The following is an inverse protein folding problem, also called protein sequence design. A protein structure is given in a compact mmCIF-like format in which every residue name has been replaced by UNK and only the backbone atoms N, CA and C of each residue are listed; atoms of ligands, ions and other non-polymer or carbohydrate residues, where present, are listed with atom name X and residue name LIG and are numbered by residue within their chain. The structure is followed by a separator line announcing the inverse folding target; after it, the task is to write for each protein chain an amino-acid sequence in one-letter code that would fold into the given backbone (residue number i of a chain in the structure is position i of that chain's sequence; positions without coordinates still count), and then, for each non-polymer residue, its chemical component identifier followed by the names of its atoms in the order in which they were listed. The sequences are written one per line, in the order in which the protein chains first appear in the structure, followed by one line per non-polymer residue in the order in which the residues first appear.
data_IF_935727665803
#
_entry.id   IF_935727665803
#
_cell.length_a   1.000
_cell.length_b   1.000
_cell.length_c   1.000
_cell.angle_alpha   90.00
_cell.angle_beta   90.00
_cell.angle_gamma   90.00
#
_symmetry.space_group_name_H-M   'P 1'
#
loop_
_entity.id
_entity.type
_entity.pdbx_description
1 polymer ?
#
# COMPACT_ATOMS: atom_id res chain seq x y z
N UNK A 1 21.00 15.26 2.69
CA UNK A 1 21.33 14.44 1.46
C UNK A 1 19.60 14.72 1.02
N UNK A 2 19.04 15.95 0.34
CA UNK A 2 17.52 16.10 -0.38
C UNK A 2 17.55 14.45 -1.26
N UNK A 3 16.19 14.77 -0.74
CA UNK A 3 15.64 13.69 -1.85
C UNK A 3 15.61 14.18 -3.18
N UNK A 4 15.64 13.05 -4.35
CA UNK A 4 16.33 14.19 -5.62
C UNK A 4 14.75 14.25 -6.64
N UNK A 5 14.09 14.40 -6.06
CA UNK A 5 12.38 15.27 -6.64
C UNK A 5 13.22 16.14 -8.47
N UNK A 6 13.87 16.79 -8.19
CA UNK A 6 14.12 17.09 -9.18
C UNK A 6 14.61 16.44 -10.57
N UNK A 7 15.31 15.35 -10.57
CA UNK A 7 15.39 14.41 -11.62
C UNK A 7 14.43 13.71 -11.89
N UNK A 8 13.82 12.71 -11.01
CA UNK A 8 12.57 12.40 -11.27
C UNK A 8 11.40 13.11 -12.02
N UNK A 9 11.25 14.48 -11.51
CA UNK A 9 10.31 15.68 -12.18
C UNK A 9 10.18 15.54 -13.65
N UNK A 10 11.53 15.08 -14.39
CA UNK A 10 11.79 15.06 -15.84
C UNK A 10 11.22 14.04 -16.64
N UNK A 11 11.12 12.77 -15.49
CA UNK A 11 10.61 11.37 -16.31
C UNK A 11 9.42 10.85 -15.92
N UNK A 12 8.81 11.41 -14.78
CA UNK A 12 7.79 10.90 -14.08
C UNK A 12 6.85 12.04 -13.33
N UNK A 13 6.45 13.01 -14.03
CA UNK A 13 5.52 14.16 -13.25
C UNK A 13 4.80 14.15 -12.72
N UNK A 14 4.09 12.46 -12.55
CA UNK A 14 3.02 12.29 -11.82
C UNK A 14 3.30 12.03 -10.15
N UNK A 15 4.05 11.59 -9.74
CA UNK A 15 5.23 12.34 -8.91
C UNK A 15 4.78 13.18 -7.67
N UNK A 16 4.98 14.13 -8.45
CA UNK A 16 4.73 15.35 -7.86
C UNK A 16 3.38 15.77 -7.32
N UNK A 17 2.29 14.75 -7.52
CA UNK A 17 1.45 15.01 -7.09
C UNK A 17 0.69 13.95 -5.92
N UNK A 18 1.19 14.64 -4.57
CA UNK A 18 1.02 14.44 -3.65
C UNK A 18 -0.24 12.69 -3.32
N UNK A 19 -1.33 13.36 -4.21
CA UNK A 19 -2.95 12.67 -3.97
C UNK A 19 -2.54 11.17 -4.19
N UNK A 20 -1.64 11.13 -5.35
CA UNK A 20 -1.58 9.63 -5.71
C UNK A 20 -0.42 8.55 -5.34
N UNK A 21 0.20 9.51 -4.00
CA UNK A 21 1.30 8.76 -3.44
C UNK A 21 2.28 8.25 -4.06
N UNK A 22 2.49 8.17 -5.25
CA UNK A 22 3.29 7.34 -6.11
C UNK A 22 4.89 8.01 -5.94
N UNK A 23 5.01 9.01 -4.91
CA UNK A 23 6.49 9.75 -4.05
C UNK A 23 6.76 8.29 -3.03
N UNK A 24 5.49 7.44 -2.51
CA UNK A 24 5.62 7.02 -1.38
C UNK A 24 6.90 5.31 -1.10
N UNK A 25 6.48 5.00 -2.36
CA UNK A 25 7.68 3.62 -2.40
C UNK A 25 9.02 3.92 -2.50
N UNK A 26 9.60 5.36 -2.99
CA UNK A 26 10.65 5.53 -2.94
C UNK A 26 11.27 5.71 -2.44
N UNK A 27 10.89 6.94 -1.21
CA UNK A 27 11.00 7.09 -0.20
C UNK A 27 11.48 6.31 1.19
N UNK A 28 10.35 5.05 1.02
CA UNK A 28 10.08 3.84 1.81
C UNK A 28 11.60 2.79 1.03
N UNK A 29 12.32 2.74 -0.09
CA UNK A 29 12.74 1.97 -0.59
C UNK A 29 14.26 2.59 -0.14
N UNK A 30 13.84 4.04 -0.55
CA UNK A 30 15.28 5.01 -0.08
C UNK A 30 15.59 4.58 1.64
N UNK A 31 14.87 4.68 2.17
CA UNK A 31 14.94 4.50 3.46
C UNK A 31 15.23 3.03 4.06
N UNK A 32 14.83 2.08 3.45
CA UNK A 32 15.01 0.70 3.55
C UNK A 32 16.81 0.70 3.21
N UNK A 33 17.39 1.09 2.17
CA UNK A 33 18.54 1.14 1.45
C UNK A 33 19.82 1.70 2.77
N UNK A 34 18.93 2.37 3.50
CA UNK A 34 20.16 3.71 4.35
C UNK A 34 19.89 3.00 5.93
N UNK A 35 18.93 2.52 6.05
CA UNK A 35 18.80 2.13 7.72
C UNK A 35 18.40 0.19 7.77
N UNK A 36 18.59 0.27 6.71
CA UNK A 36 18.28 -1.77 7.10
C UNK A 36 16.70 -2.10 7.04
N UNK A 37 16.27 -2.32 8.27
CA UNK A 37 14.87 -1.88 8.89
C UNK A 37 14.11 -0.77 9.10
N UNK A 38 12.54 -0.72 8.90
CA UNK A 38 12.32 0.43 9.18
C UNK A 38 10.56 0.30 9.54
N UNK A 39 9.87 1.32 9.96
CA UNK A 39 8.68 1.43 10.58
C UNK A 39 8.38 2.53 9.96
N UNK A 40 7.20 2.49 8.43
CA UNK A 40 6.64 3.73 7.99
C UNK A 40 5.49 3.47 8.54
N UNK A 41 5.03 4.98 8.59
CA UNK A 41 3.36 5.43 9.27
C UNK A 41 3.14 6.67 8.38
N UNK A 42 2.11 6.79 7.79
CA UNK A 42 1.47 8.22 7.94
C UNK A 42 0.68 8.82 9.21
N UNK A 43 0.87 9.91 8.39
CA UNK A 43 0.54 11.01 9.12
C UNK A 43 -0.92 10.76 10.33
N UNK A 44 -1.14 10.03 9.81
CA UNK A 44 -2.88 9.76 10.32
C UNK A 44 -2.83 8.55 11.21
N UNK A 45 -1.50 7.80 11.48
CA UNK A 45 -1.23 6.63 12.41
C UNK A 45 -0.59 6.69 13.57
N UNK A 46 -1.42 6.40 14.79
CA UNK A 46 -1.36 6.74 16.22
C UNK A 46 -0.57 5.44 16.46
N UNK A 47 0.64 5.29 17.48
CA UNK A 47 1.46 4.45 17.68
C UNK A 47 0.91 4.03 19.53
N UNK A 48 0.20 2.97 19.75
CA UNK A 48 -0.29 2.78 21.17
C UNK A 48 1.02 1.89 22.12
N UNK A 49 2.15 1.70 21.56
CA UNK A 49 2.83 1.45 22.07
C UNK A 49 4.42 1.62 21.50
N UNK A 50 5.20 1.86 22.47
CA UNK A 50 7.00 2.07 22.29
C UNK A 50 7.58 1.10 21.99
N UNK A 51 7.11 -0.38 22.18
CA UNK A 51 8.04 -1.33 21.84
C UNK A 51 7.64 -2.12 20.36
N UNK A 52 8.54 -1.74 19.44
CA UNK A 52 8.18 -2.61 18.14
C UNK A 52 9.48 -3.64 17.79
N UNK A 53 10.05 -4.12 18.84
CA UNK A 53 10.89 -5.41 19.01
C UNK A 53 10.46 -6.48 18.18
N UNK A 54 9.15 -6.74 18.55
CA UNK A 54 8.59 -8.29 17.64
C UNK A 54 8.34 -7.86 16.37
N UNK A 55 7.63 -6.45 15.90
CA UNK A 55 7.17 -6.33 14.76
C UNK A 55 8.79 -6.46 13.77
N UNK A 56 9.38 -5.85 14.23
CA UNK A 56 10.87 -6.18 14.02
C UNK A 56 11.65 -7.39 13.41
N UNK A 57 11.49 -7.80 15.05
CA UNK A 57 12.59 -9.20 14.94
C UNK A 57 11.57 -10.13 13.64
N UNK A 58 10.39 -10.22 13.46
CA UNK A 58 9.37 -11.06 12.64
C UNK A 58 9.61 -10.66 11.80
N UNK A 59 9.96 -9.26 10.97
CA UNK A 59 10.49 -8.73 9.64
C UNK A 59 11.44 -9.15 9.59
N UNK A 60 13.03 -9.89 9.76
CA UNK A 60 13.76 -9.99 9.49
C UNK A 60 13.69 -10.96 8.77
N UNK A 61 13.00 -12.43 8.52
CA UNK A 61 12.70 -13.34 8.02
C UNK A 61 11.70 -12.75 6.75
N UNK A 62 10.68 -12.25 6.99
CA UNK A 62 9.63 -11.87 6.28
C UNK A 62 10.13 -10.72 4.91
N UNK A 63 10.51 -9.72 5.72
CA UNK A 63 11.26 -8.97 4.94
C UNK A 63 10.20 -7.45 4.70
N UNK A 64 8.86 -7.78 4.94
CA UNK A 64 7.50 -6.81 4.74
C UNK A 64 6.41 -7.12 5.77
N UNK A 65 5.89 -6.28 5.94
CA UNK A 65 4.79 -6.63 7.02
C UNK A 65 3.88 -5.10 6.46
N UNK A 66 2.94 -6.13 6.30
CA UNK A 66 1.26 -4.65 6.56
C UNK A 66 -0.04 -4.85 6.84
N UNK A 67 -0.79 -4.82 7.24
CA UNK A 67 -2.47 -4.80 7.74
C UNK A 67 -3.12 -5.14 6.59
N UNK A 68 -3.72 -6.07 6.59
CA UNK A 68 -4.95 -6.79 5.56
C UNK A 68 -6.10 -6.11 5.85
N UNK A 69 -7.27 -5.33 5.26
CA UNK A 69 -8.50 -5.12 5.77
C UNK A 69 -9.41 -5.84 5.55
N UNK A 70 -9.87 -6.77 5.93
CA UNK A 70 -10.95 -7.96 5.73
C UNK A 70 -12.24 -7.08 5.34
N UNK A 71 -12.83 -7.48 4.48
CA UNK A 71 -13.86 -7.14 4.02
C UNK A 71 -13.89 -6.07 3.34
N UNK A 72 -12.62 -5.36 2.81
CA UNK A 72 -12.24 -4.77 1.74
C UNK A 72 -11.63 -5.57 0.71
N UNK A 73 -12.16 -5.69 -0.94
CA UNK A 73 -11.25 -6.61 -1.58
C UNK A 73 -10.67 -5.89 -2.34
N UNK A 74 -9.47 -6.13 -3.00
CA UNK A 74 -8.85 -5.67 -3.61
C UNK A 74 -9.18 -4.90 -4.91
N UNK A 75 -9.96 -6.01 -5.73
CA UNK A 75 -10.19 -5.77 -6.81
C UNK A 75 -11.42 -4.28 -6.60
N UNK A 76 -11.64 -3.89 -5.47
CA UNK A 76 -12.70 -2.88 -5.40
C UNK A 76 -12.31 -1.62 -5.43
N UNK A 77 -10.89 -1.64 -5.40
CA UNK A 77 -10.10 -0.60 -5.04
C UNK A 77 -8.75 -0.46 -6.24
N UNK A 78 -8.74 -1.33 -7.10
CA UNK A 78 -7.66 -1.52 -7.83
C UNK A 78 -8.25 -0.75 -9.70
N UNK A 79 -7.67 -0.26 -10.39
CA UNK A 79 -7.64 -0.07 -11.57
C UNK A 79 -7.46 -1.29 -12.83
N UNK A 80 -7.68 -1.53 -13.66
CA UNK A 80 -7.36 -2.48 -14.78
C UNK A 80 -6.05 -1.89 -15.26
N UNK A 81 -5.97 -0.85 -15.47
CA UNK A 81 -4.63 -0.40 -15.92
C UNK A 81 -3.28 -1.09 -15.12
N UNK A 82 -3.53 -0.93 -13.87
CA UNK A 82 -2.53 -1.60 -12.82
C UNK A 82 -2.62 -3.03 -12.47
N UNK A 83 -3.55 -3.97 -12.99
CA UNK A 83 -3.25 -5.32 -13.14
C UNK A 83 -2.78 -5.71 -14.33
N UNK A 84 -3.35 -4.73 -15.62
CA UNK A 84 -2.66 -5.35 -16.72
C UNK A 84 -1.24 -4.60 -16.70
N UNK A 85 -0.47 -4.18 -16.13
CA UNK A 85 0.77 -3.98 -16.22
C UNK A 85 1.73 -4.54 -15.08
N UNK A 86 0.90 -4.91 -14.32
CA UNK A 86 1.25 -6.62 -13.80
C UNK A 86 0.90 -7.89 -14.40
N UNK A 87 0.87 -8.03 -15.80
CA UNK A 87 0.29 -8.66 -16.89
C UNK A 87 -0.75 -9.66 -16.06
N UNK A 88 -2.03 -9.39 -15.46
CA UNK A 88 -2.81 -9.96 -14.71
C UNK A 88 -4.05 -9.17 -15.02
N UNK A 89 -5.03 -10.11 -14.52
CA UNK A 89 -6.73 -9.36 -14.64
C UNK A 89 -7.11 -9.31 -13.13
N UNK A 90 -8.72 -8.87 -13.18
CA UNK A 90 -9.30 -8.46 -12.03
C UNK A 90 -9.61 -10.18 -11.47
N UNK A 91 -10.09 -10.52 -11.89
CA UNK A 91 -10.93 -11.60 -11.66
C UNK A 91 -9.72 -12.92 -11.04
N UNK A 92 -8.42 -12.91 -11.13
CA UNK A 92 -7.68 -13.14 -9.87
C UNK A 92 -7.10 -12.79 -8.71
N UNK A 93 -8.02 -12.15 -8.57
CA UNK A 93 -7.74 -11.18 -7.41
C UNK A 93 -9.77 -11.00 -6.68
N UNK A 94 -10.01 -11.28 -7.13
CA UNK A 94 -11.67 -11.68 -6.71
C UNK A 94 -12.15 -11.68 -5.21
N UNK A 95 -11.00 -13.19 -4.54
CA UNK A 95 -11.12 -13.37 -3.19
C UNK A 95 -9.75 -12.43 -2.48
N UNK A 96 -9.04 -11.59 -2.90
CA UNK A 96 -7.81 -11.06 -2.08
C UNK A 96 -8.25 -9.78 -1.77
N UNK A 97 -8.22 -9.76 -0.38
CA UNK A 97 -8.38 -8.03 0.19
C UNK A 97 -7.34 -7.13 0.40
N UNK A 98 -8.12 -5.92 0.35
CA UNK A 98 -6.54 -4.92 0.12
C UNK A 98 -5.90 -5.22 1.87
N UNK A 99 -4.47 -4.17 2.16
CA UNK A 99 -3.68 -4.04 2.66
C UNK A 99 -3.63 -2.83 2.90
N UNK A 100 -3.40 -2.32 4.32
CA UNK A 100 -2.52 -0.81 4.35
C UNK A 100 -1.25 -0.74 3.96
N UNK A 101 -1.28 0.62 3.04
CA UNK A 101 0.31 1.35 2.47
C UNK A 101 0.12 2.05 3.46
N UNK A 102 -0.57 2.28 4.73
CA UNK A 102 -0.33 3.43 5.54
C UNK A 102 0.29 3.30 6.95
N UNK A 103 0.88 2.10 7.32
CA UNK A 103 1.21 1.62 8.02
C UNK A 103 2.33 0.17 8.02
N UNK A 104 3.88 0.50 7.73
CA UNK A 104 4.41 -0.37 7.19
C UNK A 104 5.69 -1.15 7.80
N UNK A 105 6.16 -2.34 8.27
CA UNK A 105 7.43 -2.75 8.69
C UNK A 105 8.20 -3.23 7.37
N UNK A 106 9.43 -2.86 6.95
CA UNK A 106 10.31 -3.74 6.58
C UNK A 106 11.54 -3.67 6.51
N UNK A 107 12.12 -4.49 6.23
CA UNK A 107 13.61 -4.94 6.68
C UNK A 107 14.29 -5.66 5.39
N UNK A 108 15.18 -4.97 5.23
CA UNK A 108 16.29 -5.33 4.14
C UNK A 108 16.89 -6.42 4.17
N UNK A 109 16.36 -7.11 3.03
CA UNK A 109 16.59 -8.85 2.69
C UNK A 109 16.00 -8.67 1.20
N UNK A 110 16.87 -10.28 1.00
CA UNK A 110 16.25 -10.22 -1.15
C UNK A 110 14.84 -10.03 -1.34
N UNK A 111 13.90 -10.61 -0.68
CA UNK A 111 12.38 -10.66 -0.91
C UNK A 111 11.59 -9.15 -0.92
N UNK A 112 12.34 -7.87 0.22
CA UNK A 112 11.76 -6.76 0.15
C UNK A 112 12.39 -6.02 -0.75
N UNK A 113 13.52 -6.74 -1.32
CA UNK A 113 14.52 -5.72 -2.39
C UNK A 113 13.91 -6.05 -3.58
N UNK A 114 13.41 -7.10 -3.89
CA UNK A 114 12.24 -7.47 -5.18
C UNK A 114 11.26 -6.87 -5.16
N UNK A 115 10.05 -6.81 -3.92
CA UNK A 115 8.80 -6.10 -3.52
C UNK A 115 9.13 -4.60 -4.10
N UNK A 116 9.99 -3.47 -2.94
CA UNK A 116 10.45 -2.22 -3.03
C UNK A 116 10.97 -2.30 -4.61
N UNK A 117 12.25 -2.78 -5.54
CA UNK A 117 12.36 -2.19 -6.28
C UNK A 117 11.40 -2.72 -7.52
N UNK A 118 10.10 -3.78 -7.48
CA UNK A 118 8.99 -3.54 -8.35
C UNK A 118 7.67 -2.37 -8.21
N UNK A 119 7.38 -2.19 -6.99
CA UNK A 119 6.58 -1.47 -6.21
C UNK A 119 7.18 0.07 -6.78
N UNK A 120 8.22 0.51 -6.86
CA UNK A 120 8.87 1.64 -7.00
C UNK A 120 8.74 1.95 -8.66
N UNK A 121 9.28 0.57 -9.46
CA UNK A 121 8.90 0.74 -11.11
C UNK A 121 7.54 0.75 -10.91
N UNK A 122 6.40 0.27 -10.73
CA UNK A 122 5.25 0.39 -10.74
C UNK A 122 4.86 1.99 -10.46
N UNK A 123 5.52 3.04 -9.43
CA UNK A 123 5.32 4.34 -9.38
C UNK A 123 5.51 5.13 -10.00
N UNK A 124 7.33 4.91 -10.91
CA UNK A 124 7.41 5.82 -11.76
C UNK A 124 6.74 5.37 -13.11
N UNK A 125 5.65 4.66 -13.29
CA UNK A 125 4.97 4.70 -14.66
C UNK A 125 3.58 5.04 -14.08
N UNK A 126 3.26 5.77 -15.06
CA UNK A 126 2.13 6.35 -14.76
C UNK A 126 0.86 5.89 -15.38
N UNK A 127 0.97 4.67 -15.67
CA UNK A 127 0.14 3.91 -16.43
C UNK A 127 -0.14 2.53 -15.38
N UNK A 128 0.73 2.18 -14.63
CA UNK A 128 0.52 1.79 -13.00
C UNK A 128 -0.18 1.65 -11.84
N UNK A 129 0.93 3.09 -11.52
CA UNK A 129 0.33 3.54 -9.94
C UNK A 129 -0.74 4.62 -10.14
N UNK A 130 -1.04 5.58 -11.32
CA UNK A 130 -2.07 6.23 -11.30
C UNK A 130 -3.08 6.15 -12.75
N UNK A 131 -3.53 4.99 -13.40
CA UNK A 131 -4.27 4.61 -14.55
C UNK A 131 -5.60 5.56 -14.79
N UNK A 132 -5.41 5.65 -16.05
CA UNK A 132 -6.31 6.78 -16.44
C UNK A 132 -7.67 6.30 -15.60
N UNK A 133 -8.71 7.46 -15.78
CA UNK A 133 -9.82 7.42 -15.11
C UNK A 133 -10.07 7.11 -13.25
N UNK A 134 -8.64 7.46 -12.98
CA UNK A 134 -9.00 7.02 -11.30
C UNK A 134 -9.71 7.61 -10.41
N UNK A 135 -10.45 7.25 -9.41
CA UNK A 135 -11.57 8.03 -8.69
C UNK A 135 -11.23 7.50 -7.10
N UNK A 136 -11.97 7.65 -6.23
CA UNK A 136 -11.51 7.78 -4.76
C UNK A 136 -13.22 6.64 -4.18
N UNK A 137 -14.26 6.84 -4.94
CA UNK A 137 -15.45 6.09 -4.40
C UNK A 137 -15.76 4.80 -5.37
N UNK A 138 -16.82 3.89 -4.59
CA UNK A 138 -17.18 2.24 -5.01
C UNK A 138 -18.31 2.08 -4.57
N UNK A 139 -18.86 1.51 -5.66
CA UNK A 139 -20.08 1.14 -6.05
C UNK A 139 -19.84 -0.79 -6.64
N UNK A 140 -19.85 -1.52 -5.95
CA UNK A 140 -19.69 -3.29 -6.38
C UNK A 140 -20.69 -3.21 -7.22
N UNK A 141 -20.46 -2.39 -8.31
CA UNK A 141 -21.02 -2.56 -9.74
C UNK A 141 -20.56 -3.78 -11.06
N UNK A 142 -20.72 -4.94 -11.25
CA UNK A 142 -20.57 -5.66 -13.04
C UNK A 142 -19.26 -4.98 -13.16
N UNK A 143 -17.87 -5.16 -12.64
CA UNK A 143 -16.82 -5.72 -12.97
C UNK A 143 -16.60 -3.88 -13.40
N UNK A 144 -16.52 -2.74 -13.07
CA UNK A 144 -16.38 -1.76 -13.67
C UNK A 144 -16.12 -1.37 -11.79
N UNK A 145 -14.92 -0.75 -11.62
CA UNK A 145 -14.46 -0.04 -10.40
C UNK A 145 -13.81 1.53 -11.40
N UNK A 146 -14.23 2.31 -10.80
CA UNK A 146 -13.53 3.99 -11.29
C UNK A 146 -12.95 3.81 -9.39
N UNK A 147 -12.41 3.28 -8.60
CA UNK A 147 -11.67 3.45 -7.20
C UNK A 147 -10.11 3.14 -8.30
N UNK A 148 -9.27 4.07 -7.59
CA UNK A 148 -7.96 3.49 -7.38
C UNK A 148 -7.29 3.90 -6.24
N UNK A 149 -6.85 2.79 -5.16
CA UNK A 149 -5.81 3.33 -3.62
C UNK A 149 -4.07 3.43 -4.50
N UNK A 150 -3.96 3.27 -6.08
CA UNK A 150 -2.58 3.84 -6.04
C UNK A 150 -1.40 3.02 -5.66
N UNK A 151 -0.93 3.75 -4.72
CA UNK A 151 0.42 2.88 -3.96
C UNK A 151 0.33 1.14 -3.31
N UNK A 152 -1.22 2.11 -2.40
CA UNK A 152 -1.68 0.82 -1.90
C UNK A 152 -2.17 -0.58 -2.63
N UNK A 153 -2.93 0.09 -3.99
CA UNK A 153 -3.24 -1.18 -5.09
C UNK A 153 -2.44 -1.54 -5.60
N UNK A 154 -1.54 -0.90 -5.94
CA UNK A 154 0.38 -1.52 -6.64
C UNK A 154 1.17 -2.65 -5.48
N UNK A 155 1.23 -2.03 -4.40
CA UNK A 155 1.56 -2.47 -3.49
C UNK A 155 1.00 -4.35 -2.77
N UNK A 156 -0.72 -3.75 -3.13
CA UNK A 156 -1.18 -5.63 -2.13
C UNK A 156 -0.95 -6.50 -3.79
N UNK A 157 -1.29 -6.01 -5.00
CA UNK A 157 -0.95 -6.86 -6.31
C UNK A 157 0.22 -7.40 -6.50
N UNK A 158 0.98 -6.43 -6.23
CA UNK A 158 2.75 -7.09 -5.85
C UNK A 158 2.84 -8.43 -5.00
N UNK A 159 2.37 -8.18 -3.64
CA UNK A 159 2.59 -8.58 -2.62
C UNK A 159 2.03 -10.01 -2.67
N UNK A 160 0.64 -9.78 -3.36
CA UNK A 160 -0.01 -11.14 -3.55
C UNK A 160 0.70 -12.09 -4.63
N UNK A 161 1.85 -11.95 -5.53
CA UNK A 161 2.30 -12.93 -6.33
C UNK A 161 3.39 -13.15 -5.37
N UNK A 162 4.53 -12.86 -4.58
CA UNK A 162 5.28 -13.01 -4.18
C UNK A 162 5.03 -14.13 -2.73
N UNK A 163 3.59 -14.07 -1.95
CA UNK A 163 3.15 -14.53 -1.06
C UNK A 163 1.83 -15.25 -1.16
N UNK A 164 1.35 -15.57 -1.80
CA UNK A 164 0.09 -16.48 -2.11
C UNK A 164 0.77 -17.34 -3.21
N UNK A 165 0.13 -18.58 -2.81
CA UNK A 165 0.20 -19.25 -4.12
C UNK A 165 -0.32 -19.10 -5.19
N UNK A 166 0.42 -18.88 -6.58
CA UNK A 166 -0.33 -18.22 -7.80
C UNK A 166 -1.68 -18.49 -8.24
N UNK A 167 -2.88 -17.22 -8.30
CA UNK A 167 -3.88 -17.44 -8.80
C UNK A 167 -4.13 -17.78 -9.50
N UNK A 168 -3.13 -18.56 -10.50
CA UNK A 168 -3.11 -19.72 -11.57
C UNK A 168 -3.28 -20.86 -11.51
N UNK A 169 -3.68 -21.11 -10.43
CA UNK A 169 -3.95 -22.42 -9.59
C UNK A 169 -5.22 -22.64 -9.01
N UNK A 170 -6.40 -22.97 -10.02
CA UNK A 170 -7.66 -23.05 -9.08
C UNK A 170 -8.05 -24.15 -8.61
N UNK A 171 -7.12 -24.36 -7.88
CA UNK A 171 -6.88 -25.41 -5.99
C UNK A 171 -7.01 -24.30 -5.27
N UNK A 172 -7.81 -24.83 -4.44
CA UNK A 172 -7.97 -24.05 -2.97
C UNK A 172 -6.96 -24.52 -2.27
N UNK A 173 -6.26 -24.03 -2.67
CA UNK A 173 -4.62 -24.26 -1.68
C UNK A 173 -4.82 -23.13 -0.25
N UNK A 174 -4.60 -23.44 0.53
CA UNK A 174 -4.69 -22.83 2.00
C UNK A 174 -3.78 -22.18 1.58
N UNK A 175 -3.92 -20.77 1.52
CA UNK A 175 -3.02 -19.51 1.93
C UNK A 175 -1.99 -19.77 2.62
N UNK A 176 -0.75 -19.87 2.50
CA UNK A 176 0.75 -20.00 2.96
C UNK A 176 0.61 -19.38 4.04
N UNK A 177 0.55 -19.34 5.39
CA UNK A 177 0.73 -18.63 6.91
C UNK A 177 1.24 -17.64 6.52
N UNK A 178 0.36 -16.57 6.47
CA UNK A 178 0.40 -15.16 6.53
C UNK A 178 0.24 -15.52 8.29
N UNK A 179 1.12 -15.15 9.09
CA UNK A 179 0.96 -13.81 9.97
C UNK A 179 0.07 -12.81 9.80
N UNK A 180 -1.30 -12.35 9.14
CA UNK A 180 -1.39 -11.66 9.17
C UNK A 180 -2.40 -10.71 10.20
N UNK A 181 -1.45 -9.34 10.30
CA UNK A 181 -0.63 -9.05 11.80
C UNK A 181 -2.38 -8.50 12.16
N UNK A 182 -3.72 -8.86 12.45
CA UNK A 182 -5.18 -7.42 12.89
C UNK A 182 -4.70 -8.09 13.78
N UNK A 183 -4.47 -8.84 14.98
CA UNK A 183 -4.95 -8.33 16.05
C UNK A 183 -3.34 -7.75 16.79
N UNK A 184 -2.25 -8.06 16.33
CA UNK A 184 -0.89 -7.81 16.80
C UNK A 184 -0.70 -5.74 16.46
N UNK A 185 -1.18 -5.79 15.00
CA UNK A 185 -0.97 -4.06 14.29
C UNK A 185 -2.19 -3.22 15.33
N UNK A 186 -3.39 -4.21 15.89
CA UNK A 186 -4.26 -3.55 16.31
C UNK A 186 -3.76 -2.83 17.57
N UNK A 187 -2.18 -3.21 18.31
CA UNK A 187 -1.94 -3.25 19.30
C UNK A 187 -0.59 -2.38 19.30
N UNK A 188 0.04 -2.55 18.45
CA UNK A 188 1.02 -1.27 17.74
C UNK A 188 0.33 -0.22 17.25
N UNK A 189 -0.93 0.03 16.79
CA UNK A 189 -1.05 1.20 15.99
C UNK A 189 -2.47 1.21 16.12
N UNK A 190 -2.87 2.66 15.83
CA UNK A 190 -4.55 3.05 14.91
C UNK A 190 -4.48 4.07 14.01
N UNK A 191 -5.42 4.22 13.22
CA UNK A 191 -5.63 4.64 12.38
C UNK A 191 -6.59 6.06 12.97
N UNK A 192 -6.03 7.19 13.02
CA UNK A 192 -7.28 8.42 12.86
C UNK A 192 -7.28 9.08 11.93
N UNK A 193 -8.79 8.57 11.66
CA UNK A 193 -9.71 8.83 10.99
C UNK A 193 -9.50 10.49 11.35
N UNK A 194 -9.83 11.20 10.55
CA UNK A 194 -9.64 12.74 10.81
C UNK A 194 -11.37 12.98 10.79
N UNK A 195 -12.48 12.45 12.28
CA UNK A 195 -13.69 13.18 12.48
C UNK A 195 -13.28 14.64 12.43
N UNK A 196 -13.29 15.12 11.05
CA UNK A 196 -13.68 16.93 10.95
C UNK A 196 -15.33 16.92 11.76
N UNK A 197 -14.32 17.80 12.80
CA UNK A 197 -14.69 18.82 13.92
C UNK A 197 -16.57 19.57 12.90
N UNK A 198 -17.25 19.03 13.11
CA UNK A 198 -18.40 19.27 12.74
C UNK A 198 -18.48 20.80 13.74
N UNK A 199 -18.03 20.96 14.79
CA UNK A 199 -18.06 22.14 15.53
C UNK A 199 -17.30 23.51 15.19
N UNK A 200 -16.25 23.32 13.97
CA UNK A 200 -15.35 24.19 13.82
C UNK A 200 -15.60 25.15 12.80
N UNK A 201 -17.13 24.48 11.99
CA UNK A 201 -17.93 25.94 10.89
C UNK A 201 -18.78 26.83 11.32
N UNK A 202 -18.77 26.54 12.40
CA UNK A 202 -19.97 27.73 13.19
C UNK A 202 -18.99 28.60 13.80
N UNK A 203 -17.70 28.56 14.08
CA UNK A 203 -16.97 29.88 14.62
C UNK A 203 -16.15 30.70 13.70
N UNK A 204 -16.35 30.28 12.31
CA UNK A 204 -15.51 31.06 11.29
C UNK A 204 -16.78 32.09 10.50
N UNK A 205 -17.94 31.91 11.06
CA UNK A 205 -19.19 32.81 10.88
C UNK A 205 -19.45 34.36 11.51
N UNK A 206 -18.47 34.19 12.62
CA UNK A 206 -18.37 35.27 13.55
C UNK A 206 -17.03 35.99 14.13
N UNK A 207 -16.37 36.34 12.99
CA UNK A 207 -15.10 37.67 13.14
C UNK A 207 -15.30 38.05 11.54
#
# INVERSE_FOLDING_TARGET
IPFPFAQIDSVAPHIRSLGNFAWKPIVIQDAVRRFGSIIYGDTSIRYKTSNFDRLLIDNLIRGFSCRELPGHYLPCFTLSGTFSWFNETFSTFDDVYIAEAGFLAVTDNFLSRLILKTWVTCALDSTCITPSYSRTQCKRVTGLTEKHRYDQSAMVTLLSFYFFPSPRQNGKSDPAPYDMYTSMQERIAEVRRFEGDKNDLTRRKKS
#
